data_IF_750053180233
#
_entry.id   IF_750053180233
#
_cell.length_a   1.000
_cell.length_b   1.000
_cell.length_c   1.000
_cell.angle_alpha   90.00
_cell.angle_beta   90.00
_cell.angle_gamma   90.00
#
_symmetry.space_group_name_H-M   'P 1'
#
loop_
_entity.id
_entity.type
_entity.pdbx_description
1 polymer ?
#
# COMPACT_ATOMS: atom_id res chain seq x y z
N UNK A 1 11.02 -9.62 11.53
CA UNK A 1 11.81 -9.22 9.96
C UNK A 1 12.72 -10.18 9.34
N UNK A 2 13.31 -11.35 9.73
CA UNK A 2 13.39 -12.68 8.94
C UNK A 2 12.91 -13.37 8.18
N UNK A 3 11.49 -13.64 8.38
CA UNK A 3 10.52 -14.00 7.34
C UNK A 3 10.35 -13.65 5.77
N UNK A 4 10.10 -12.15 5.95
CA UNK A 4 10.02 -11.54 4.71
C UNK A 4 10.94 -11.32 3.84
N UNK A 5 12.48 -11.47 4.63
CA UNK A 5 13.39 -11.57 3.08
C UNK A 5 13.27 -12.63 3.07
N UNK A 6 13.13 -14.19 3.32
CA UNK A 6 13.26 -15.36 2.74
C UNK A 6 12.14 -15.75 1.66
N UNK A 7 11.13 -15.22 1.72
CA UNK A 7 10.25 -15.24 0.64
C UNK A 7 10.65 -14.50 -0.91
N UNK A 8 11.01 -13.32 0.04
CA UNK A 8 11.51 -12.39 -2.14
C UNK A 8 12.61 -13.26 -1.99
N UNK A 9 14.02 -13.95 -1.45
CA UNK A 9 14.72 -14.58 -1.95
C UNK A 9 14.74 -15.99 -2.93
N UNK A 10 13.67 -16.28 -1.99
CA UNK A 10 13.10 -17.49 -2.55
C UNK A 10 12.53 -17.59 -4.10
N UNK A 11 11.66 -16.14 -4.02
CA UNK A 11 11.17 -15.96 -5.66
C UNK A 11 12.42 -15.65 -6.75
N UNK A 12 13.41 -14.67 -6.34
CA UNK A 12 14.70 -14.70 -7.00
C UNK A 12 14.70 -15.99 -7.65
N UNK A 13 14.83 -16.99 -6.22
CA UNK A 13 15.88 -18.01 -6.51
C UNK A 13 14.85 -18.96 -8.07
N UNK A 14 13.68 -18.71 -7.90
CA UNK A 14 13.13 -19.09 -9.07
C UNK A 14 12.69 -18.23 -10.19
N UNK A 15 13.33 -17.42 -10.59
CA UNK A 15 13.60 -16.59 -11.62
C UNK A 15 12.53 -15.93 -11.73
N UNK A 16 11.69 -15.44 -10.77
CA UNK A 16 10.72 -14.42 -10.62
C UNK A 16 11.00 -13.33 -9.52
N UNK A 17 10.92 -11.89 -10.56
CA UNK A 17 11.04 -10.65 -10.68
C UNK A 17 9.95 -10.48 -8.72
N UNK A 18 11.20 -10.12 -8.49
CA UNK A 18 10.97 -9.87 -6.70
C UNK A 18 11.42 -8.78 -6.27
N UNK A 19 10.47 -7.55 -5.36
CA UNK A 19 11.54 -6.50 -4.88
C UNK A 19 10.60 -6.27 -3.50
N UNK A 20 10.86 -5.73 -2.20
CA UNK A 20 10.42 -5.17 -0.79
C UNK A 20 10.52 -3.67 -1.53
N UNK A 21 8.76 -3.25 -1.34
CA UNK A 21 8.26 -2.24 -1.59
C UNK A 21 7.97 -1.19 -0.18
N UNK A 22 8.46 -1.79 0.84
CA UNK A 22 8.18 -1.22 1.93
C UNK A 22 8.07 -1.86 3.25
N UNK A 23 7.12 -1.63 4.49
CA UNK A 23 6.68 -2.25 5.76
C UNK A 23 5.48 -1.72 6.04
N UNK A 24 5.29 -2.12 7.07
CA UNK A 24 3.94 -1.73 7.63
C UNK A 24 4.48 -1.51 8.96
N UNK A 25 4.05 -0.10 8.98
CA UNK A 25 4.71 0.62 10.43
C UNK A 25 3.53 0.73 11.63
N UNK A 26 2.45 0.57 11.17
CA UNK A 26 1.66 0.99 12.18
C UNK A 26 1.46 2.39 12.67
N UNK A 27 1.56 3.66 11.28
CA UNK A 27 0.95 4.47 11.26
C UNK A 27 0.03 4.79 10.62
N UNK A 28 -0.99 6.02 10.95
CA UNK A 28 -1.86 6.32 10.42
C UNK A 28 -2.19 7.63 8.84
N UNK A 29 -0.98 6.85 8.16
CA UNK A 29 -0.41 7.40 7.17
C UNK A 29 -0.27 6.17 5.90
N UNK A 30 -0.80 6.55 4.63
CA UNK A 30 0.18 5.50 3.01
C UNK A 30 1.15 6.34 2.98
N UNK A 31 2.64 6.11 3.10
CA UNK A 31 3.40 6.78 2.97
C UNK A 31 4.48 6.15 1.29
N UNK A 32 4.22 6.13 0.08
CA UNK A 32 5.09 5.98 -0.92
C UNK A 32 5.93 6.78 -1.46
N UNK A 33 7.04 6.83 -1.91
CA UNK A 33 8.62 7.09 -2.67
C UNK A 33 8.04 6.29 -4.15
N UNK A 34 8.36 7.59 -4.91
CA UNK A 34 8.56 6.87 -5.94
C UNK A 34 9.06 8.01 -6.79
N UNK A 35 10.91 7.19 -6.74
CA UNK A 35 11.74 8.36 -7.36
C UNK A 35 12.31 9.54 -6.46
N UNK A 36 12.08 10.55 -7.09
CA UNK A 36 12.05 11.93 -6.12
C UNK A 36 10.98 12.25 -5.59
N UNK A 37 10.08 12.07 -5.92
CA UNK A 37 8.49 11.97 -5.35
C UNK A 37 8.08 11.47 -4.16
N UNK A 38 7.47 11.88 -3.26
CA UNK A 38 6.90 11.30 -2.09
C UNK A 38 5.39 11.59 -1.99
N UNK A 39 4.65 10.82 -1.87
CA UNK A 39 3.09 11.11 -1.31
C UNK A 39 2.63 10.28 0.42
N UNK A 40 2.13 10.87 0.45
CA UNK A 40 1.48 10.80 1.76
C UNK A 40 0.14 10.94 2.02
N UNK A 41 -0.63 10.13 2.29
CA UNK A 41 -2.82 10.41 2.33
C UNK A 41 -2.36 9.42 4.15
N UNK A 42 -3.88 10.06 5.01
CA UNK A 42 -4.26 9.40 5.82
C UNK A 42 -5.17 8.29 5.31
N UNK A 43 -4.88 7.31 6.08
CA UNK A 43 -5.39 6.58 5.92
C UNK A 43 -6.91 6.23 6.61
N UNK A 44 -7.85 7.40 6.99
CA UNK A 44 -9.22 7.34 7.37
C UNK A 44 -9.65 8.44 6.10
N UNK A 45 -8.76 8.96 5.52
CA UNK A 45 -9.51 9.64 4.22
C UNK A 45 -9.50 8.50 3.18
N UNK A 46 -8.87 7.90 3.05
CA UNK A 46 -8.65 6.59 1.80
C UNK A 46 -9.56 5.62 2.26
N UNK A 47 -10.11 5.31 3.23
CA UNK A 47 -11.40 4.39 4.04
C UNK A 47 -12.39 5.75 3.49
N UNK A 48 -12.44 6.65 3.95
CA UNK A 48 -13.76 7.27 4.02
C UNK A 48 -14.11 7.16 2.13
N UNK A 49 -13.27 7.65 1.28
CA UNK A 49 -13.73 7.81 -0.39
C UNK A 49 -13.78 6.25 -0.61
N UNK A 50 -12.97 5.42 0.01
CA UNK A 50 -13.32 3.99 -0.72
C UNK A 50 -14.88 3.46 0.25
N UNK A 51 -14.63 3.70 1.45
CA UNK A 51 -16.05 2.78 2.03
C UNK A 51 -17.50 3.53 1.71
N UNK A 52 -17.45 4.91 1.33
CA UNK A 52 -19.03 5.95 1.00
C UNK A 52 -18.86 6.10 -1.21
N UNK A 53 -17.92 5.15 -1.93
CA UNK A 53 -18.17 5.05 -2.66
C UNK A 53 -19.55 4.84 -3.51
N UNK A 54 -20.03 4.24 -3.04
CA UNK A 54 -21.26 3.95 -3.15
C UNK A 54 -22.85 4.82 -2.99
N UNK A 55 -22.49 4.53 -1.30
CA UNK A 55 -23.23 5.61 -0.98
C UNK A 55 -23.52 7.19 -1.34
N UNK A 56 -22.32 7.94 -2.05
CA UNK A 56 -22.16 9.23 -2.49
C UNK A 56 -22.40 8.69 -3.67
N UNK A 57 -22.56 8.07 -4.25
CA UNK A 57 -23.58 7.68 -6.34
C UNK A 57 -24.80 7.37 -6.06
N UNK A 58 -25.27 7.13 -5.27
CA UNK A 58 -26.90 6.88 -4.19
C UNK A 58 -27.46 8.26 -4.54
N UNK A 59 -26.76 8.93 -3.27
CA UNK A 59 -27.46 10.42 -3.02
C UNK A 59 -27.24 11.78 -3.70
N UNK A 60 -26.14 11.13 -5.31
CA UNK A 60 -26.62 11.94 -6.09
C UNK A 60 -27.85 12.01 -6.97
N UNK A 61 -28.75 11.24 -6.47
CA UNK A 61 -29.88 10.72 -7.30
C UNK A 61 -31.19 11.16 -6.53
#
# INVERSE_FOLDING_TARGET
EAETSAAVDRAKLLGVPSARIGTVTGSDTLDVKAGDNSFSWNLSDLHDVWWNTIARVMDKK
#
